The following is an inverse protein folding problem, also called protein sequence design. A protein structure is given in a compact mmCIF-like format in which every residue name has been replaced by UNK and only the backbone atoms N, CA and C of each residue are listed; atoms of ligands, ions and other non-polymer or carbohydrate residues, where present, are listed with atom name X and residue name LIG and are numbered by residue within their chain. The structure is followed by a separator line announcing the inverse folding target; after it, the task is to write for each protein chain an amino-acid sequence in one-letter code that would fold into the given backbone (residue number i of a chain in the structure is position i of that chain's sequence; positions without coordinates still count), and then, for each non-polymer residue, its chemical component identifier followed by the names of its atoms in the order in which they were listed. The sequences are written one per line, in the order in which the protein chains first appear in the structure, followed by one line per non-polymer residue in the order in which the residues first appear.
data_IF_573724603976
#
_entry.id   IF_573724603976
#
_cell.length_a   1.000
_cell.length_b   1.000
_cell.length_c   1.000
_cell.angle_alpha   90.00
_cell.angle_beta   90.00
_cell.angle_gamma   90.00
#
_symmetry.space_group_name_H-M   'P 1'
#
loop_
_entity.id
_entity.type
_entity.pdbx_description
1 polymer ?
#
# COMPACT_ATOMS: atom_id res chain seq x y z
N UNK A 1 56.53 4.51 12.39
CA UNK A 1 55.68 5.03 11.52
C UNK A 1 54.44 4.88 11.97
N UNK A 2 53.59 5.65 12.45
CA UNK A 2 52.09 5.33 12.04
C UNK A 2 51.62 5.42 11.30
N UNK A 3 50.97 4.15 10.68
CA UNK A 3 50.04 4.31 9.97
C UNK A 3 48.42 5.02 10.10
N UNK A 4 48.28 5.92 9.47
CA UNK A 4 47.10 7.06 9.63
C UNK A 4 45.81 5.84 9.93
N UNK A 5 45.05 6.15 11.16
CA UNK A 5 43.93 6.10 11.25
C UNK A 5 42.82 6.56 10.62
N UNK A 6 42.78 6.49 9.28
CA UNK A 6 41.58 6.81 8.34
C UNK A 6 40.25 7.36 9.18
N UNK A 7 40.21 8.01 10.25
CA UNK A 7 38.88 8.47 10.88
C UNK A 7 37.84 8.01 9.84
N UNK A 8 37.11 6.73 10.20
CA UNK A 8 35.87 6.93 9.38
C UNK A 8 34.90 7.61 10.33
N UNK A 9 34.78 8.74 9.32
CA UNK A 9 33.56 9.15 9.82
C UNK A 9 32.24 8.91 9.33
N UNK A 10 31.67 7.83 11.10
CA UNK A 10 30.20 7.60 11.07
C UNK A 10 29.59 8.20 10.05
N UNK A 11 29.08 7.91 9.28
CA UNK A 11 28.17 8.63 8.33
C UNK A 11 26.67 8.14 8.46
N UNK A 12 25.57 9.32 8.65
CA UNK A 12 24.36 8.80 9.32
C UNK A 12 23.67 7.69 8.33
N UNK A 13 23.12 6.50 9.53
CA UNK A 13 22.40 5.88 8.43
C UNK A 13 21.38 5.66 7.21
N UNK A 14 20.78 6.81 7.78
CA UNK A 14 19.92 7.18 6.83
C UNK A 14 20.38 7.91 5.17
N UNK A 15 21.91 8.89 5.66
CA UNK A 15 22.63 9.15 4.71
C UNK A 15 22.94 7.78 3.76
N UNK A 16 23.84 6.93 4.25
CA UNK A 16 24.24 6.00 3.49
C UNK A 16 21.97 5.17 2.96
N UNK A 17 21.71 4.80 3.15
CA UNK A 17 20.14 3.93 2.99
C UNK A 17 19.94 4.82 1.66
N UNK A 18 20.19 6.48 1.22
CA UNK A 18 19.51 7.11 0.73
C UNK A 18 20.77 7.36 -0.57
N UNK A 19 21.71 7.42 -0.38
CA UNK A 19 23.20 6.98 -1.18
C UNK A 19 22.77 5.52 -1.91
N UNK A 20 22.69 4.72 -1.60
CA UNK A 20 22.32 3.16 -1.99
C UNK A 20 21.00 3.03 -2.62
N UNK A 21 20.01 3.87 -2.39
CA UNK A 21 18.75 4.01 -3.16
C UNK A 21 18.63 5.10 -4.41
N UNK A 22 19.18 5.21 -4.29
CA UNK A 22 19.84 6.37 -5.75
C UNK A 22 20.81 5.80 -6.35
N UNK A 23 21.58 5.13 -6.30
CA UNK A 23 22.21 4.22 -7.33
C UNK A 23 21.22 3.08 -8.21
N UNK A 24 19.92 2.82 -7.45
CA UNK A 24 19.21 1.66 -8.15
C UNK A 24 18.39 2.46 -8.93
N UNK A 25 18.77 2.36 -10.14
CA UNK A 25 17.90 2.57 -11.30
C UNK A 25 16.28 2.80 -11.31
N UNK A 26 16.12 1.36 -10.88
CA UNK A 26 14.85 1.03 -11.25
C UNK A 26 14.08 1.47 -9.91
N UNK A 27 14.24 1.70 -8.86
CA UNK A 27 14.06 2.04 -7.44
C UNK A 27 13.53 3.49 -8.04
N UNK A 28 14.46 4.39 -8.94
CA UNK A 28 14.48 6.11 -8.86
C UNK A 28 13.16 5.80 -9.88
N UNK A 29 13.49 4.54 -11.15
CA UNK A 29 12.27 4.96 -11.91
C UNK A 29 10.69 5.16 -11.37
N UNK A 30 10.92 3.83 -10.39
CA UNK A 30 9.66 3.97 -9.29
C UNK A 30 8.93 5.13 -8.73
N UNK A 31 10.13 5.70 -7.86
CA UNK A 31 9.26 6.96 -7.06
C UNK A 31 9.51 7.87 -7.84
N UNK A 32 10.09 7.98 -9.47
CA UNK A 32 9.69 8.95 -10.17
C UNK A 32 8.06 8.74 -10.70
N UNK A 33 7.96 7.75 -10.81
CA UNK A 33 6.45 7.26 -11.36
C UNK A 33 5.40 7.40 -10.61
N UNK A 34 6.14 7.02 -8.88
CA UNK A 34 4.80 7.25 -7.54
C UNK A 34 4.99 8.63 -7.68
N UNK A 35 5.34 9.61 -7.50
CA UNK A 35 6.27 11.08 -7.34
C UNK A 35 5.07 11.61 -8.20
N UNK A 36 5.23 11.07 -9.69
CA UNK A 36 4.21 11.61 -10.67
C UNK A 36 2.66 11.46 -10.39
N UNK A 37 2.44 10.56 -9.99
CA UNK A 37 0.76 9.73 -9.92
C UNK A 37 0.67 10.70 -8.67
N UNK A 38 1.27 10.88 -7.64
CA UNK A 38 1.37 11.76 -6.21
C UNK A 38 0.47 12.89 -6.87
N UNK A 39 1.60 13.34 -7.27
CA UNK A 39 1.41 14.90 -7.79
C UNK A 39 0.15 15.29 -8.51
N UNK A 40 -0.16 13.87 -9.24
CA UNK A 40 -1.96 14.10 -9.78
C UNK A 40 -2.60 14.04 -9.18
N UNK A 41 -3.07 13.01 -8.54
CA UNK A 41 -3.94 13.23 -7.05
C UNK A 41 -3.70 14.38 -6.20
N UNK A 42 -3.01 14.98 -5.91
CA UNK A 42 -2.86 16.26 -4.75
C UNK A 42 -3.42 17.21 -6.13
N UNK A 43 -2.75 17.55 -7.20
CA UNK A 43 -3.32 19.03 -8.36
C UNK A 43 -4.29 18.55 -9.23
N UNK A 44 -5.31 17.61 -9.16
CA UNK A 44 -6.76 17.04 -9.43
C UNK A 44 -7.82 17.98 -9.69
N UNK A 45 -7.87 18.91 -8.54
CA UNK A 45 -8.40 19.96 -9.17
C UNK A 45 -8.89 20.86 -9.64
N UNK A 46 -7.00 21.21 -10.06
CA UNK A 46 -6.32 22.33 -10.80
C UNK A 46 -5.79 21.75 -12.36
N UNK A 47 -6.06 20.54 -12.55
CA UNK A 47 -5.63 19.88 -13.63
C UNK A 47 -7.03 19.73 -14.31
N UNK A 48 -8.30 19.44 -13.68
CA UNK A 48 -9.35 18.95 -14.33
C UNK A 48 -10.93 19.40 -13.34
N UNK A 49 -11.87 20.22 -13.52
CA UNK A 49 -12.70 20.48 -12.44
C UNK A 49 -13.56 19.07 -12.15
N UNK A 50 -14.03 18.55 -11.34
CA UNK A 50 -14.08 17.21 -10.30
C UNK A 50 -15.31 17.41 -11.26
N UNK A 51 -16.56 18.33 -11.27
CA UNK A 51 -17.72 18.39 -12.20
C UNK A 51 -17.65 17.45 -13.23
N UNK A 52 -16.50 17.97 -14.32
CA UNK A 52 -16.41 17.27 -15.46
C UNK A 52 -16.58 15.58 -15.74
N UNK A 53 -15.93 15.04 -14.35
CA UNK A 53 -16.03 13.62 -14.31
C UNK A 53 -17.54 13.05 -13.47
N UNK A 54 -18.60 13.94 -12.88
CA UNK A 54 -19.96 13.50 -12.71
C UNK A 54 -20.90 14.16 -13.49
N UNK A 55 -20.85 14.94 -14.11
CA UNK A 55 -22.01 15.67 -14.84
C UNK A 55 -22.17 14.89 -16.59
N UNK A 56 -23.48 13.75 -16.30
CA UNK A 56 -23.94 13.46 -17.28
C UNK A 56 -24.35 13.72 -19.15
N UNK A 57 -23.92 13.47 -20.07
CA UNK A 57 -24.28 13.99 -20.84
C UNK A 57 -24.51 12.88 -22.20
N UNK A 58 -25.72 12.87 -21.69
CA UNK A 58 -26.55 11.46 -22.61
C UNK A 58 -26.33 11.75 -24.34
N UNK A 59 -25.84 12.80 -24.88
CA UNK A 59 -25.48 13.19 -26.58
C UNK A 59 -24.14 12.56 -26.70
N UNK A 60 -23.10 12.83 -25.76
CA UNK A 60 -21.42 12.68 -25.60
C UNK A 60 -21.19 10.99 -25.33
N UNK A 61 -22.44 10.31 -25.20
CA UNK A 61 -21.99 8.88 -24.87
C UNK A 61 -21.19 8.43 -25.67
N UNK A 62 -19.97 7.30 -25.14
CA UNK A 62 -19.10 6.43 -25.74
C UNK A 62 -18.20 7.52 -26.82
N UNK A 63 -18.24 8.65 -26.67
CA UNK A 63 -17.59 9.42 -27.55
C UNK A 63 -16.13 8.97 -27.41
N UNK A 64 -15.02 8.95 -28.40
CA UNK A 64 -13.89 8.05 -28.47
C UNK A 64 -12.79 9.27 -28.20
N UNK A 65 -11.69 9.00 -27.53
CA UNK A 65 -10.78 10.32 -27.55
C UNK A 65 -10.44 11.30 -28.58
N UNK A 66 -10.56 12.59 -28.32
CA UNK A 66 -10.62 13.75 -28.91
C UNK A 66 -10.27 15.10 -28.50
N UNK A 67 -10.36 15.71 -29.05
CA UNK A 67 -9.38 17.22 -28.43
C UNK A 67 -10.74 17.91 -27.31
N UNK A 68 -11.84 17.44 -27.40
CA UNK A 68 -12.85 18.26 -26.57
C UNK A 68 -12.69 17.05 -25.29
N UNK A 69 -12.53 15.44 -25.10
CA UNK A 69 -12.82 14.60 -24.45
C UNK A 69 -11.09 13.61 -24.84
N UNK A 70 -9.94 14.36 -23.87
CA UNK A 70 -8.93 13.88 -23.98
C UNK A 70 -8.44 11.81 -23.99
N UNK A 71 -9.15 11.30 -23.08
CA UNK A 71 -9.72 10.10 -23.15
C UNK A 71 -11.03 9.21 -23.51
N UNK A 72 -11.90 10.43 -24.31
CA UNK A 72 -13.05 9.65 -24.24
C UNK A 72 -14.27 9.90 -23.37
N UNK A 73 -15.62 9.43 -23.33
CA UNK A 73 -16.55 9.32 -22.41
C UNK A 73 -17.00 8.11 -22.16
N UNK A 74 -17.65 8.00 -21.53
CA UNK A 74 -18.26 6.69 -20.50
C UNK A 74 -19.66 6.43 -21.31
N UNK A 75 -20.29 5.36 -20.63
CA UNK A 75 -22.04 4.78 -20.99
C UNK A 75 -22.63 6.58 -20.73
N UNK A 76 -22.62 7.18 -19.80
CA UNK A 76 -22.91 8.61 -19.39
C UNK A 76 -22.79 9.41 -19.65
N UNK A 77 -21.69 9.36 -21.06
CA UNK A 77 -21.15 10.58 -21.36
C UNK A 77 -20.26 11.72 -20.60
N UNK A 78 -19.72 10.76 -19.45
CA UNK A 78 -18.90 11.90 -18.41
C UNK A 78 -17.29 11.60 -19.30
N UNK A 79 -16.83 12.92 -18.91
CA UNK A 79 -15.34 12.73 -19.17
C UNK A 79 -14.68 11.87 -18.38
N UNK A 80 -14.12 10.95 -18.86
CA UNK A 80 -12.92 10.14 -18.63
C UNK A 80 -11.43 10.44 -17.86
N UNK A 81 -11.11 11.55 -18.76
CA UNK A 81 -10.08 12.16 -18.08
C UNK A 81 -10.08 12.74 -16.82
N UNK A 82 -10.89 13.73 -16.63
CA UNK A 82 -11.27 14.13 -15.03
C UNK A 82 -11.85 12.48 -14.06
N UNK A 83 -12.53 11.30 -14.43
CA UNK A 83 -12.70 10.43 -13.94
C UNK A 83 -10.88 10.16 -13.44
N UNK A 84 -10.68 9.46 -14.27
CA UNK A 84 -8.95 8.57 -13.94
C UNK A 84 -8.54 10.08 -13.07
N UNK A 85 -8.31 11.37 -13.29
CA UNK A 85 -7.25 12.19 -12.40
C UNK A 85 -7.48 12.12 -10.95
N UNK A 86 -9.33 12.67 -10.78
CA UNK A 86 -9.67 12.44 -9.70
C UNK A 86 -9.45 10.90 -8.53
N UNK A 87 -10.00 9.87 -9.98
CA UNK A 87 -9.78 8.41 -9.10
C UNK A 87 -8.67 7.65 -8.80
N UNK A 88 -7.79 8.42 -9.42
CA UNK A 88 -5.92 8.61 -8.56
C UNK A 88 -6.20 8.44 -6.55
N UNK A 89 -6.83 9.79 -6.56
CA UNK A 89 -7.55 9.85 -5.25
C UNK A 89 -7.66 9.16 -4.66
N UNK A 90 -8.69 8.84 -4.61
CA UNK A 90 -9.76 7.11 -4.22
C UNK A 90 -8.52 5.90 -4.13
N UNK A 91 -8.26 5.46 -5.37
CA UNK A 91 -7.18 4.61 -5.55
C UNK A 91 -6.26 4.52 -4.75
N UNK A 92 -5.34 5.66 -4.64
CA UNK A 92 -3.88 6.04 -3.80
C UNK A 92 -4.70 5.80 -2.12
N UNK A 93 -5.65 6.84 -2.00
CA UNK A 93 -6.57 6.74 -0.38
C UNK A 93 -6.66 5.67 0.29
N UNK A 94 -6.87 4.41 -0.56
CA UNK A 94 -7.69 3.37 -0.50
C UNK A 94 -6.25 2.10 -0.54
N UNK A 95 -5.51 2.59 -0.82
CA UNK A 95 -4.40 1.54 -0.55
C UNK A 95 -3.34 1.96 0.04
N UNK A 96 -2.91 3.09 0.06
CA UNK A 96 -1.98 3.43 1.88
C UNK A 96 -2.94 3.73 2.66
N UNK A 97 -4.13 4.06 2.66
CA UNK A 97 -4.88 3.64 4.17
C UNK A 97 -4.92 2.87 4.99
N UNK A 98 -5.41 1.34 3.67
CA UNK A 98 -5.67 -0.17 4.38
C UNK A 98 -4.05 -0.32 4.79
N UNK A 99 -2.87 -0.08 4.11
CA UNK A 99 -1.67 -0.79 4.55
C UNK A 99 -1.44 -0.09 6.11
N UNK A 100 -1.59 1.48 5.71
CA UNK A 100 -1.52 1.84 7.31
C UNK A 100 -1.96 1.24 8.18
N UNK A 101 -3.32 1.19 8.85
CA UNK A 101 -3.96 0.34 8.70
C UNK A 101 -3.67 -0.85 9.62
N UNK A 102 -3.52 -1.56 8.66
CA UNK A 102 -2.81 -3.34 8.70
C UNK A 102 -1.45 -2.81 9.86
N UNK A 103 -0.80 -2.13 9.35
CA UNK A 103 0.89 -1.78 9.99
C UNK A 103 0.32 -1.72 11.22
N UNK A 104 -0.56 -0.66 11.42
CA UNK A 104 -1.07 0.33 12.98
C UNK A 104 -1.40 -1.21 13.77
N UNK A 105 -1.83 -1.66 13.25
CA UNK A 105 -3.14 -2.44 13.97
C UNK A 105 -2.35 -3.64 14.46
N UNK A 106 -1.09 -4.88 13.10
CA UNK A 106 -0.72 -5.48 12.88
C UNK A 106 0.41 -5.25 13.55
N UNK A 107 1.02 -4.51 13.62
CA UNK A 107 2.45 -4.10 14.40
C UNK A 107 1.81 -4.25 15.83
N UNK A 108 1.38 -3.66 16.44
CA UNK A 108 0.98 -3.16 17.66
C UNK A 108 0.81 -5.22 17.90
N UNK A 109 -0.37 -5.78 17.47
CA UNK A 109 -0.23 -7.15 17.86
C UNK A 109 0.90 -7.80 17.84
N UNK A 110 1.58 -8.11 16.92
CA UNK A 110 2.91 -8.64 16.41
C UNK A 110 3.96 -8.49 16.94
N UNK A 111 4.15 -7.09 17.52
CA UNK A 111 5.19 -6.62 18.44
C UNK A 111 5.14 -7.11 19.88
N UNK A 112 3.90 -7.16 20.39
CA UNK A 112 3.15 -7.65 21.74
C UNK A 112 3.75 -9.11 21.43
N UNK A 113 3.41 -10.08 20.65
CA UNK A 113 3.46 -10.99 20.32
C UNK A 113 4.96 -11.62 20.09
N UNK A 114 5.89 -10.91 19.26
CA UNK A 114 7.34 -11.67 19.24
C UNK A 114 7.92 -11.44 20.56
N UNK A 115 7.48 -10.23 21.26
CA UNK A 115 8.22 -9.84 22.36
C UNK A 115 7.69 -10.75 23.52
N UNK A 116 6.52 -10.57 24.00
CA UNK A 116 6.08 -11.43 25.11
C UNK A 116 6.40 -13.42 24.63
N UNK A 117 5.73 -13.64 23.77
CA UNK A 117 5.58 -15.25 23.59
C UNK A 117 4.62 -16.03 24.64
N UNK A 118 4.73 -17.28 24.29
CA UNK A 118 4.32 -18.13 25.13
C UNK A 118 2.89 -18.79 25.08
N UNK A 119 2.05 -18.34 26.00
CA UNK A 119 0.43 -18.34 25.56
C UNK A 119 -0.28 -17.62 25.00
N UNK A 120 -0.15 -16.59 25.03
CA UNK A 120 -0.73 -15.44 24.40
C UNK A 120 -0.15 -15.39 22.97
N UNK A 121 1.07 -15.32 22.97
CA UNK A 121 1.75 -15.76 21.08
C UNK A 121 0.82 -16.69 20.52
N UNK A 122 1.16 -17.99 21.15
CA UNK A 122 0.35 -19.31 20.81
C UNK A 122 -1.52 -18.85 19.81
N UNK A 123 -1.75 -18.39 20.79
CA UNK A 123 -3.69 -18.06 21.31
C UNK A 123 -3.72 -17.29 19.57
N UNK A 124 -3.20 -15.81 19.87
CA UNK A 124 -2.89 -15.00 18.74
C UNK A 124 -2.85 -15.58 17.63
N UNK A 125 -2.00 -15.79 17.21
CA UNK A 125 -1.14 -17.21 16.27
C UNK A 125 -2.64 -18.31 15.69
N UNK A 126 -2.85 -18.75 16.20
CA UNK A 126 -4.18 -19.62 16.27
C UNK A 126 -5.09 -18.82 15.70
N UNK A 127 -5.71 -17.54 16.10
CA UNK A 127 -6.61 -16.93 15.29
C UNK A 127 -6.10 -16.73 14.29
N UNK A 128 -5.13 -16.02 13.95
CA UNK A 128 -4.64 -15.77 12.78
C UNK A 128 -4.36 -17.12 12.25
N UNK A 129 -3.99 -17.82 11.99
CA UNK A 129 -4.40 -19.31 11.24
C UNK A 129 -5.64 -19.53 10.84
N UNK A 130 -6.77 -19.48 11.64
CA UNK A 130 -8.21 -19.64 11.49
C UNK A 130 -8.56 -18.33 10.54
N UNK A 131 -8.01 -17.31 10.51
CA UNK A 131 -7.87 -15.86 9.44
C UNK A 131 -7.91 -16.05 8.22
N UNK A 132 -6.23 -17.00 8.32
CA UNK A 132 -5.51 -17.39 7.14
C UNK A 132 -5.84 -18.64 6.20
N UNK A 133 -7.10 -19.54 7.03
CA UNK A 133 -7.78 -20.69 6.30
C UNK A 133 -8.88 -20.67 4.78
N UNK A 134 -9.02 -18.82 5.22
CA UNK A 134 -10.01 -18.46 4.15
C UNK A 134 -8.91 -17.71 3.00
N UNK A 135 -8.99 -17.83 1.83
CA UNK A 135 -8.42 -16.67 0.78
C UNK A 135 -8.67 -15.22 1.22
N UNK A 136 -7.64 -14.59 1.49
CA UNK A 136 -8.03 -13.00 1.58
C UNK A 136 -8.98 -12.56 0.61
N UNK A 137 -9.28 -12.77 -0.43
CA UNK A 137 -9.65 -11.97 -1.53
C UNK A 137 -11.59 -12.67 -1.09
N UNK A 138 -12.14 -13.95 -0.55
CA UNK A 138 -13.15 -14.27 -0.22
C UNK A 138 -13.61 -14.30 1.06
N UNK A 139 -12.51 -13.48 2.28
CA UNK A 139 -12.63 -13.06 3.21
C UNK A 139 -13.18 -11.67 3.47
N UNK A 140 -12.60 -11.03 2.41
CA UNK A 140 -12.78 -9.37 2.12
C UNK A 140 -13.82 -8.82 1.41
N UNK A 141 -14.33 -10.26 0.27
CA UNK A 141 -15.90 -10.32 -0.45
C UNK A 141 -16.79 -10.53 0.87
N UNK A 142 -16.58 -11.80 2.01
CA UNK A 142 -17.85 -11.98 3.27
C UNK A 142 -17.77 -10.40 3.84
N UNK A 143 -16.83 -10.13 4.00
CA UNK A 143 -17.15 -8.96 4.95
C UNK A 143 -17.68 -7.44 4.50
N UNK A 144 -17.54 -7.30 3.28
CA UNK A 144 -18.12 -6.36 2.69
C UNK A 144 -19.79 -7.32 2.13
N UNK A 145 -19.85 -8.21 1.91
CA UNK A 145 -21.55 -8.74 1.57
C UNK A 145 -22.16 -8.45 3.11
N UNK A 146 -21.40 -8.49 4.30
CA UNK A 146 -21.93 -8.36 5.52
C UNK A 146 -21.86 -7.09 5.80
N UNK A 147 -21.26 -6.39 5.97
CA UNK A 147 -21.10 -4.61 6.16
C UNK A 147 -21.81 -3.70 4.83
N UNK A 148 -22.43 -3.99 3.53
CA UNK A 148 -22.54 -3.59 2.32
C UNK A 148 -21.17 -2.97 1.77
N UNK A 149 -21.37 -2.95 0.25
CA UNK A 149 -20.62 -1.75 -0.25
C UNK A 149 -20.42 -0.41 -0.26
N UNK A 150 -19.69 0.00 0.64
CA UNK A 150 -18.82 1.47 0.26
C UNK A 150 -17.47 1.81 0.95
N UNK A 151 -16.72 2.15 0.54
CA UNK A 151 -15.36 2.80 1.29
C UNK A 151 -14.86 2.44 2.41
N UNK A 152 -15.92 2.72 3.47
CA UNK A 152 -15.72 2.62 4.70
C UNK A 152 -15.16 1.01 4.97
N UNK A 153 -16.37 0.71 4.58
CA UNK A 153 -16.60 -1.38 4.44
C UNK A 153 -15.62 -1.81 3.59
N UNK A 154 -15.58 -1.16 2.52
CA UNK A 154 -14.23 -1.83 1.79
C UNK A 154 -12.76 -1.80 2.34
N UNK A 155 -12.43 -0.35 3.06
CA UNK A 155 -11.41 -0.32 3.78
C UNK A 155 -11.04 -1.61 5.26
N UNK A 156 -12.22 -1.79 5.86
CA UNK A 156 -12.32 -2.58 6.74
C UNK A 156 -12.26 -3.64 6.35
N UNK A 157 -12.51 -4.52 5.43
CA UNK A 157 -12.50 -5.52 4.54
C UNK A 157 -11.28 -6.03 4.14
N UNK A 158 -10.72 -5.32 3.12
CA UNK A 158 -8.96 -5.40 2.85
C UNK A 158 -8.29 -5.47 4.22
N UNK A 159 -8.41 -4.18 5.26
CA UNK A 159 -7.48 -3.97 6.53
C UNK A 159 -7.68 -5.81 7.07
N UNK A 160 -8.49 -6.23 7.52
CA UNK A 160 -9.23 -7.59 8.55
C UNK A 160 -8.34 -8.46 7.49
N UNK A 161 -8.20 -8.65 6.30
CA UNK A 161 -7.98 -9.83 5.49
C UNK A 161 -6.50 -9.77 4.75
N UNK A 162 -5.57 -8.95 5.58
CA UNK A 162 -4.30 -8.74 4.83
C UNK A 162 -3.40 -9.01 6.87
N UNK A 163 -4.69 -8.25 7.68
CA UNK A 163 -3.49 -7.86 9.02
C UNK A 163 -2.98 -9.49 9.79
N UNK A 164 -3.40 -11.09 8.87
CA UNK A 164 -2.58 -11.63 9.64
C UNK A 164 -1.18 -12.18 9.15
N UNK A 165 -1.16 -11.65 7.64
CA UNK A 165 0.18 -11.54 7.08
C UNK A 165 1.21 -10.80 7.78
N UNK A 166 0.79 -9.05 8.27
CA UNK A 166 1.05 -8.47 8.46
C UNK A 166 2.31 -8.58 10.08
N UNK A 167 0.86 -9.16 11.04
CA UNK A 167 0.77 -9.64 12.18
C UNK A 167 2.16 -10.86 12.11
N UNK A 168 1.92 -11.46 11.91
CA UNK A 168 3.11 -12.56 11.12
C UNK A 168 4.59 -11.97 10.94
N UNK A 169 4.46 -11.14 10.07
CA UNK A 169 5.73 -10.51 9.59
C UNK A 169 6.42 -9.61 10.58
N UNK A 170 5.85 -9.10 11.04
CA UNK A 170 6.14 -8.04 12.67
C UNK A 170 6.23 -9.24 13.23
N UNK A 171 6.01 -10.43 14.07
CA UNK A 171 6.14 -10.79 15.00
C UNK A 171 7.64 -11.55 14.81
N UNK A 172 7.89 -11.84 13.42
CA UNK A 172 9.06 -12.65 13.02
C UNK A 172 10.42 -11.42 13.11
N UNK A 173 9.85 -10.58 12.69
CA UNK A 173 11.15 -9.54 12.58
C UNK A 173 11.17 -9.11 14.38
N UNK A 174 10.37 -9.05 15.04
CA UNK A 174 10.34 -8.63 16.44
C UNK A 174 11.06 -9.89 17.46
N UNK A 175 10.74 -10.95 17.40
CA UNK A 175 11.63 -12.05 17.69
C UNK A 175 13.10 -11.98 17.00
N UNK A 176 13.43 -11.77 16.15
CA UNK A 176 14.86 -11.87 15.69
C UNK A 176 15.58 -10.41 16.92
N UNK A 177 14.92 -9.31 16.58
CA UNK A 177 15.50 -8.10 17.38
C UNK A 177 15.69 -8.66 19.04
N UNK A 178 14.38 -9.14 19.42
CA UNK A 178 14.10 -9.65 21.04
C UNK A 178 15.09 -10.31 21.36
N UNK A 179 15.98 -10.63 20.83
CA UNK A 179 17.02 -11.77 20.83
C UNK A 179 18.08 -11.35 21.41
N UNK A 180 18.49 -10.34 20.93
CA UNK A 180 19.78 -9.60 21.00
C UNK A 180 20.14 -9.19 22.24
N UNK A 181 21.70 -9.02 22.52
CA UNK A 181 22.19 -9.28 24.21
C UNK A 181 21.67 -7.59 25.14
N UNK A 182 21.73 -6.62 23.33
CA UNK A 182 21.38 -5.43 23.90
C UNK A 182 20.11 -5.42 24.88
N UNK A 183 18.85 -6.03 24.36
CA UNK A 183 17.52 -6.34 24.70
C UNK A 183 17.91 -6.97 26.37
N UNK A 184 18.36 -7.88 25.99
CA UNK A 184 18.78 -8.63 27.41
C UNK A 184 19.46 -7.97 28.56
N UNK A 185 20.68 -7.28 27.84
CA UNK A 185 20.89 -6.06 28.92
C UNK A 185 19.59 -4.68 29.18
N UNK A 186 18.97 -4.31 28.62
CA UNK A 186 17.92 -3.09 29.13
C UNK A 186 17.03 -3.95 29.87
N UNK A 187 16.91 -5.37 30.00
CA UNK A 187 15.72 -6.20 31.17
C UNK A 187 16.85 -5.98 32.36
N UNK A 188 17.83 -6.41 32.19
CA UNK A 188 18.67 -7.11 33.31
C UNK A 188 19.11 -5.48 34.36
N UNK A 189 18.69 -3.85 33.63
CA UNK A 189 18.94 -2.86 34.46
C UNK A 189 17.67 -2.66 34.79
N UNK A 190 16.82 -3.15 35.21
CA UNK A 190 15.24 -2.84 35.21
C UNK A 190 14.50 -2.10 34.53
N UNK A 191 14.11 -1.60 32.75
CA UNK A 191 13.78 -1.57 31.87
C UNK A 191 12.18 -2.23 32.13
N UNK A 192 11.74 -1.25 31.87
CA UNK A 192 9.78 -1.79 32.08
C UNK A 192 9.91 -1.63 30.45
N UNK A 193 9.24 -3.29 29.89
CA UNK A 193 8.75 -3.90 28.78
C UNK A 193 8.08 -2.97 27.80
N UNK A 194 7.09 -1.74 27.85
CA UNK A 194 6.71 -0.96 26.66
C UNK A 194 7.76 -0.31 26.84
N UNK A 195 8.39 0.43 27.30
CA UNK A 195 9.95 1.11 27.19
C UNK A 195 10.81 0.44 26.42
N UNK A 196 11.17 -0.78 26.41
CA UNK A 196 11.90 -1.38 25.70
C UNK A 196 11.59 -1.95 24.43
N UNK A 197 10.37 -2.26 24.02
CA UNK A 197 9.09 -2.22 22.82
C UNK A 197 9.61 -1.31 22.14
N UNK A 198 8.87 -0.10 23.01
CA UNK A 198 9.16 1.18 22.04
C UNK A 198 10.39 2.11 21.63
N UNK A 199 11.27 1.86 22.52
CA UNK A 199 12.53 2.77 22.67
C UNK A 199 13.62 1.71 21.70
N UNK A 200 14.32 0.46 21.92
CA UNK A 200 14.60 -0.56 21.35
C UNK A 200 14.22 -1.71 20.03
N UNK A 201 13.27 -2.17 20.46
CA UNK A 201 12.89 -3.43 19.92
C UNK A 201 12.06 -2.67 18.82
N UNK A 202 11.28 -1.61 18.34
CA UNK A 202 10.07 -1.15 17.43
C UNK A 202 11.57 -0.48 16.26
N UNK A 203 12.06 0.46 17.02
CA UNK A 203 13.02 1.39 16.00
C UNK A 203 13.86 0.79 15.09
N UNK A 204 14.67 -0.48 15.69
CA UNK A 204 15.55 -1.74 14.68
C UNK A 204 14.62 -2.74 13.80
N UNK A 205 13.21 -2.99 14.47
CA UNK A 205 12.55 -4.09 13.60
C UNK A 205 11.80 -2.90 12.40
N UNK A 206 11.96 -1.61 12.31
CA UNK A 206 11.08 -0.65 11.35
C UNK A 206 12.15 -0.84 9.91
N UNK A 207 13.36 -1.15 9.66
CA UNK A 207 13.71 -1.45 8.16
C UNK A 207 13.01 -2.39 7.32
N UNK A 208 12.91 -4.04 8.13
CA UNK A 208 12.04 -4.72 7.10
C UNK A 208 10.35 -4.70 7.07
N UNK A 209 9.75 -3.94 8.36
CA UNK A 209 8.03 -3.63 8.56
C UNK A 209 8.23 -2.65 7.44
N UNK A 210 8.54 -1.16 7.01
CA UNK A 210 8.82 -0.15 6.30
C UNK A 210 8.58 -1.14 4.72
N UNK A 211 9.95 -1.71 4.26
CA UNK A 211 9.96 -2.05 3.20
C UNK A 211 8.71 -3.20 2.74
N UNK A 212 8.26 -4.30 3.72
CA UNK A 212 7.12 -4.70 3.59
C UNK A 212 6.05 -4.49 3.32
N UNK A 213 5.62 -3.48 3.89
CA UNK A 213 4.48 -2.24 4.13
C UNK A 213 4.34 -1.26 2.82
N UNK A 214 5.50 -1.07 2.37
CA UNK A 214 5.69 -0.68 1.17
C UNK A 214 5.13 -0.97 -0.23
N UNK A 215 5.39 -2.75 -0.39
CA UNK A 215 4.88 -3.31 -1.41
C UNK A 215 3.86 -4.00 -1.03
N UNK A 216 2.70 -3.80 0.09
CA UNK A 216 1.83 -4.02 0.47
C UNK A 216 0.59 -3.29 -0.09
N UNK A 217 1.14 -1.92 -0.10
CA UNK A 217 0.05 -0.80 -0.69
C UNK A 217 0.11 -1.37 -2.00
N UNK A 218 0.82 -2.11 -3.32
CA UNK A 218 0.46 -2.12 -4.57
C UNK A 218 -0.30 -3.59 -4.59
N UNK A 219 -0.40 -4.31 -3.13
CA UNK A 219 -1.42 -5.17 -3.36
C UNK A 219 -2.63 -5.12 -2.79
N UNK A 220 -2.61 -3.89 -1.74
CA UNK A 220 -4.01 -3.29 -1.28
C UNK A 220 -4.39 -2.74 -2.51
N UNK A 221 -3.87 -1.79 -3.43
CA UNK A 221 -4.84 -1.18 -4.37
C UNK A 221 -5.37 -2.43 -5.81
N UNK A 222 -4.54 -3.33 -5.51
CA UNK A 222 -5.15 -4.50 -6.44
C UNK A 222 -6.27 -5.37 -5.88
N UNK A 223 -6.04 -5.37 -4.73
CA UNK A 223 -7.43 -6.26 -4.24
C UNK A 223 -8.55 -5.32 -3.55
N UNK A 224 -8.55 -3.86 -3.77
CA UNK A 224 -9.42 -3.03 -3.79
C UNK A 224 -10.19 -2.94 -5.19
N UNK A 225 -9.30 -2.32 -6.29
CA UNK A 225 -9.94 -2.71 -7.44
C UNK A 225 -10.17 -3.85 -7.98
N UNK A 226 -10.00 -5.05 -7.64
CA UNK A 226 -10.98 -6.48 -7.65
C UNK A 226 -11.93 -6.24 -7.00
N UNK A 227 -12.07 -6.16 -5.85
CA UNK A 227 -13.19 -5.99 -5.31
C UNK A 227 -14.77 -5.02 -5.87
N UNK A 228 -13.71 -3.51 -6.25
CA UNK A 228 -14.46 -2.95 -6.71
C UNK A 228 -15.11 -3.37 -7.97
N UNK A 229 -14.32 -4.20 -8.94
CA UNK A 229 -14.41 -4.37 -9.50
C UNK A 229 -15.72 -5.09 -10.28
N UNK A 230 -15.59 -6.00 -8.75
CA UNK A 230 -17.03 -6.91 -8.71
C UNK A 230 -18.47 -6.26 -8.21
N UNK A 231 -18.17 -4.90 -8.08
CA UNK A 231 -19.43 -4.43 -7.79
C UNK A 231 -19.54 -4.43 -6.27
N UNK A 232 -18.62 -4.31 -5.19
CA UNK A 232 -18.29 -4.87 -3.56
C UNK A 232 -17.34 -3.68 -3.43
N UNK A 233 -16.77 -2.58 -3.96
CA UNK A 233 -16.02 -1.71 -3.76
C UNK A 233 -16.46 -0.50 -3.50
N UNK A 234 -15.84 0.41 -3.82
CA UNK A 234 -16.76 2.08 -3.77
C UNK A 234 -17.89 2.11 -4.97
N UNK A 235 -18.81 3.16 -4.18
CA UNK A 235 -19.71 3.17 -5.20
C UNK A 235 -19.81 4.64 -6.23
N UNK A 236 -20.90 4.44 -7.56
CA UNK A 236 -20.75 5.50 -8.14
C UNK A 236 -21.54 6.94 -7.06
N UNK A 237 -21.13 7.94 -7.93
CA UNK A 237 -20.80 8.24 -8.33
C UNK A 237 -19.01 8.43 -8.38
N UNK A 238 -18.63 8.07 -7.31
CA UNK A 238 -17.40 8.25 -6.87
C UNK A 238 -16.39 7.41 -7.78
N UNK A 239 -15.13 7.71 -8.34
CA UNK A 239 -14.40 7.50 -9.37
C UNK A 239 -13.63 6.91 -9.60
N UNK A 240 -13.11 6.14 -8.43
CA UNK A 240 -12.31 4.65 -8.32
C UNK A 240 -12.03 4.10 -9.58
N UNK A 241 -10.99 3.88 -9.76
CA UNK A 241 -10.11 2.70 -10.72
C UNK A 241 -10.92 1.36 -10.89
N UNK A 242 -11.00 0.84 -9.67
CA UNK A 242 -11.61 -0.37 -9.90
C UNK A 242 -13.28 -0.29 -9.98
N UNK A 243 -13.84 0.93 -9.56
CA UNK A 243 -14.96 1.39 -10.34
C UNK A 243 -15.39 1.37 -11.88
N UNK A 244 -14.42 2.23 -11.94
CA UNK A 244 -14.63 2.44 -13.69
C UNK A 244 -14.43 1.03 -13.91
N UNK A 245 -13.41 0.42 -13.81
CA UNK A 245 -13.14 -0.75 -14.88
C UNK A 245 -14.46 -1.44 -14.45
N UNK A 246 -15.25 -1.56 -13.36
CA UNK A 246 -16.67 -2.42 -13.34
C UNK A 246 -17.61 -2.04 -14.21
N UNK A 247 -17.58 -0.42 -14.33
CA UNK A 247 -18.54 0.13 -15.38
C UNK A 247 -18.17 0.21 -16.74
N UNK A 248 -17.16 -0.47 -17.14
CA UNK A 248 -16.12 -0.74 -18.66
C UNK A 248 -16.93 -2.06 -19.02
N UNK A 249 -16.96 -3.07 -17.87
CA UNK A 249 -17.25 -4.13 -18.31
C UNK A 249 -18.05 -4.47 -19.38
N UNK A 250 -19.32 -3.96 -18.96
CA UNK A 250 -20.22 -4.43 -20.43
C UNK A 250 -20.28 -3.78 -21.74
N UNK A 251 -19.52 -2.65 -21.42
CA UNK A 251 -18.79 -1.88 -22.56
C UNK A 251 -17.76 -2.32 -23.31
N UNK A 252 -16.99 -3.19 -22.43
CA UNK A 252 -15.43 -3.44 -22.82
C UNK A 252 -15.21 -3.68 -25.12
N UNK A 253 -16.24 -4.04 -25.59
CA UNK A 253 -15.90 -4.12 -27.20
C UNK A 253 -16.08 -3.22 -27.68
N UNK A 254 -17.04 -2.13 -27.20
CA UNK A 254 -18.04 -1.04 -27.84
C UNK A 254 -16.79 0.41 -27.75
N UNK A 255 -16.19 0.38 -26.44
CA UNK A 255 -15.42 1.58 -25.67
C UNK A 255 -14.31 0.95 -24.96
N UNK A 256 -13.10 0.06 -25.64
CA UNK A 256 -12.08 -0.48 -24.83
C UNK A 256 -11.24 0.35 -24.09
N UNK A 257 -11.68 1.36 -24.66
CA UNK A 257 -10.60 2.77 -23.63
C UNK A 257 -10.85 2.57 -22.50
N UNK A 258 -12.21 2.33 -22.04
CA UNK A 258 -12.70 2.64 -20.89
C UNK A 258 -12.13 1.52 -19.80
N UNK A 259 -11.59 0.55 -20.28
CA UNK A 259 -10.77 -0.90 -19.34
C UNK A 259 -9.94 -0.53 -19.02
N UNK A 260 -8.96 -0.20 -20.67
CA UNK A 260 -7.47 -0.34 -20.84
C UNK A 260 -6.78 1.14 -19.87
N UNK A 261 -7.71 2.52 -19.68
CA UNK A 261 -6.70 3.59 -19.34
C UNK A 261 -6.84 2.83 -17.91
N UNK A 262 -7.73 3.17 -17.06
CA UNK A 262 -7.81 2.75 -15.95
C UNK A 262 -7.25 1.20 -15.32
N UNK A 263 -6.84 0.08 -15.76
CA UNK A 263 -6.70 -0.52 -16.17
C UNK A 263 -5.00 -0.61 -15.84
N UNK A 264 -4.29 0.37 -17.19
CA UNK A 264 -3.11 0.57 -17.19
C UNK A 264 -2.29 2.07 -15.69
N UNK A 265 -3.71 2.81 -15.31
CA UNK A 265 -3.19 3.41 -13.95
C UNK A 265 -3.08 2.59 -12.82
N UNK A 266 -4.14 1.59 -12.97
CA UNK A 266 -3.49 0.73 -11.61
C UNK A 266 -2.28 -0.42 -11.65
N UNK A 267 -1.50 -0.73 -12.65
CA UNK A 267 -0.64 -1.05 -13.53
C UNK A 267 0.75 -0.84 -13.20
N UNK A 268 0.80 0.54 -13.10
CA UNK A 268 1.64 1.97 -13.04
C UNK A 268 1.86 2.20 -11.55
N UNK A 269 0.89 2.54 -10.95
CA UNK A 269 0.98 2.46 -9.82
C UNK A 269 1.42 1.37 -8.85
N UNK A 270 0.98 0.40 -9.44
CA UNK A 270 1.37 -0.86 -8.21
C UNK A 270 2.61 -0.93 -8.38
N UNK A 271 3.26 -1.36 -9.83
CA UNK A 271 4.49 -0.93 -10.56
C UNK A 271 5.54 0.01 -9.59
N UNK A 272 4.55 1.18 -9.27
CA UNK A 272 5.97 2.12 -8.72
C UNK A 272 5.93 1.96 -7.07
N UNK A 273 4.95 1.46 -6.41
CA UNK A 273 4.83 0.85 -5.36
C UNK A 273 6.35 -0.74 -5.16
N UNK A 274 5.59 -1.12 -5.70
CA UNK A 274 6.62 -2.70 -6.05
C UNK A 274 8.16 -1.93 -6.45
N UNK A 275 8.37 -0.92 -7.28
CA UNK A 275 10.12 -0.91 -7.35
C UNK A 275 10.44 0.18 -6.35
N UNK A 276 9.80 0.69 -5.66
CA UNK A 276 10.24 1.86 -4.64
C UNK A 276 10.23 0.52 -3.49
N UNK A 277 9.39 -0.22 -3.18
CA UNK A 277 9.92 -1.21 -2.18
C UNK A 277 10.78 -2.04 -2.11
N UNK A 278 11.56 -2.78 -3.45
CA UNK A 278 12.11 -3.42 -3.81
C UNK A 278 13.45 -2.56 -3.44
N UNK A 279 13.69 -1.12 -4.13
CA UNK A 279 14.92 -0.60 -3.81
C UNK A 279 15.42 -0.33 -2.40
N UNK A 280 14.09 0.08 -1.71
CA UNK A 280 14.30 0.20 -0.16
C UNK A 280 14.33 -1.16 0.20
N UNK A 281 14.07 -2.27 0.18
CA UNK A 281 15.19 -3.60 0.50
C UNK A 281 16.19 -3.65 0.32
N UNK A 282 16.80 -3.14 -0.93
CA UNK A 282 18.40 -2.97 -1.58
C UNK A 282 19.31 -2.42 -0.43
N UNK A 283 18.40 -1.28 -0.15
CA UNK A 283 19.05 0.20 0.43
C UNK A 283 19.27 -0.10 2.00
N UNK A 284 18.35 -1.17 2.76
CA UNK A 284 18.24 -1.76 3.66
C UNK A 284 18.84 -2.78 4.23
N UNK A 285 19.36 -3.78 3.12
CA UNK A 285 20.03 -4.76 3.20
C UNK A 285 21.44 -4.93 3.82
N UNK A 286 22.07 -5.10 4.96
CA UNK A 286 23.39 -5.09 5.78
C UNK A 286 23.85 -5.92 5.13
N UNK A 287 23.65 -6.99 4.18
CA UNK A 287 24.28 -7.45 3.82
C UNK A 287 25.63 -6.94 2.10
N UNK A 288 24.42 -6.02 1.88
CA UNK A 288 25.11 -5.07 0.25
C UNK A 288 26.09 -4.49 1.29
N UNK A 289 26.98 -4.73 1.91
CA UNK A 289 27.79 -3.26 2.29
C UNK A 289 29.14 -4.02 1.31
N UNK A 290 29.75 -3.01 0.45
CA UNK A 290 30.64 -2.94 -0.46
C UNK A 290 31.22 -1.68 0.31
#
# INVERSE_FOLDING_TARGET
MDPEIKKYKKESQFKEIRRRFKKNRTAMLGLVLLCFILLIAICADIIVPYQKGIIQNGKDRFTSPNSSYLFGTDHLGRDLFARIIHGSRYSLFIGISTSLLALVIGGLIGSCCGYYGGAFDNAVMRFMDVLMSVPPVLLSLAVVAALGPNLRNLLIAITISCLPGTVRLVRSVVITVADNDYIEAARSYGGRDLRIILKYVVPNAMGPIIVSTTMSIASMILSAAGLSFIGMGVQPPSPEWGALLSEARANMFRAPYLLYIPGVCILLTALSFNLVGDGLRDALDPKLKD
#
